data_IF_100687447570
#
_entry.id   IF_100687447570
#
_cell.length_a   1.000
_cell.length_b   1.000
_cell.length_c   1.000
_cell.angle_alpha   90.00
_cell.angle_beta   90.00
_cell.angle_gamma   90.00
#
_symmetry.space_group_name_H-M   'P 1'
#
loop_
_entity.id
_entity.type
_entity.pdbx_description
1 polymer ?
#
# COMPACT_ATOMS: atom_id res chain seq x y z
N UNK A 1 -8.26 21.98 28.63
CA UNK A 1 -7.33 21.11 28.39
C UNK A 1 -7.75 19.79 27.78
N UNK A 2 -7.84 19.74 26.36
CA UNK A 2 -8.77 18.78 25.64
C UNK A 2 -7.78 18.36 25.32
N UNK A 3 -7.59 16.31 25.68
CA UNK A 3 -6.66 15.66 25.30
C UNK A 3 -7.27 14.97 24.17
N UNK A 4 -6.33 15.17 22.86
CA UNK A 4 -6.55 14.64 21.94
C UNK A 4 -6.24 12.78 22.12
N UNK A 5 -7.08 12.12 22.78
CA UNK A 5 -6.66 10.84 22.20
C UNK A 5 -6.88 10.36 20.94
N UNK A 6 -6.46 10.26 19.79
CA UNK A 6 -5.98 9.78 18.37
C UNK A 6 -5.82 8.14 18.76
N UNK A 7 -7.01 7.46 19.10
CA UNK A 7 -6.38 6.01 19.45
C UNK A 7 -5.65 5.91 17.83
N UNK A 8 -4.95 5.71 18.10
CA UNK A 8 -4.05 4.96 16.34
C UNK A 8 -4.51 3.44 16.02
N UNK A 9 -5.81 3.27 15.68
CA UNK A 9 -6.04 2.30 14.71
C UNK A 9 -4.80 1.85 13.99
N UNK A 10 -3.60 0.78 13.68
CA UNK A 10 -2.43 0.95 12.99
C UNK A 10 -2.62 1.04 11.67
N UNK A 11 -2.44 2.04 11.01
CA UNK A 11 -2.72 2.31 9.58
C UNK A 11 -1.92 0.65 9.10
N UNK A 12 -2.28 0.19 8.01
CA UNK A 12 -1.73 -0.88 7.30
C UNK A 12 0.09 -0.30 7.02
N UNK A 13 1.19 -1.09 7.57
CA UNK A 13 2.39 -0.59 7.96
C UNK A 13 2.97 0.24 6.70
N UNK A 14 2.52 0.03 5.85
CA UNK A 14 2.60 0.71 4.44
C UNK A 14 2.68 2.37 4.02
N UNK A 15 1.50 2.95 4.73
CA UNK A 15 0.72 3.77 4.49
C UNK A 15 1.58 4.85 5.32
N UNK A 16 2.04 4.16 6.84
CA UNK A 16 2.74 4.98 8.11
C UNK A 16 4.27 5.73 7.63
N UNK A 17 4.66 5.42 6.43
CA UNK A 17 5.65 5.97 5.64
C UNK A 17 5.81 7.07 4.81
N UNK A 18 4.72 6.75 3.86
CA UNK A 18 4.37 7.48 2.60
C UNK A 18 3.09 9.24 2.63
N UNK A 19 2.40 8.37 3.84
CA UNK A 19 1.15 10.36 4.41
C UNK A 19 0.92 9.91 5.65
N UNK A 20 1.18 10.91 6.29
CA UNK A 20 1.18 11.25 8.18
C UNK A 20 -0.53 11.61 8.15
N UNK A 21 -1.46 11.71 6.96
CA UNK A 21 -2.76 12.31 6.86
C UNK A 21 -3.19 11.31 5.81
N UNK A 22 -4.68 10.20 6.89
CA UNK A 22 -4.94 9.32 5.95
C UNK A 22 -6.54 9.10 6.88
N UNK A 23 -7.86 9.17 5.59
CA UNK A 23 -8.86 8.70 6.47
C UNK A 23 -8.48 7.76 7.64
N UNK A 24 -8.70 7.98 8.83
CA UNK A 24 -8.47 6.77 10.35
C UNK A 24 -10.31 6.41 10.76
N UNK A 25 -10.00 5.15 11.62
CA UNK A 25 -11.39 4.91 12.22
C UNK A 25 -11.17 6.15 13.02
N UNK A 26 -12.64 6.48 13.73
CA UNK A 26 -13.67 7.37 14.39
C UNK A 26 -13.92 6.41 15.39
N UNK A 27 -13.45 6.48 16.84
CA UNK A 27 -14.11 5.21 17.90
C UNK A 27 -14.76 6.29 18.96
N UNK A 28 -15.20 8.02 18.72
CA UNK A 28 -15.91 8.32 19.78
C UNK A 28 -17.00 9.56 18.75
N UNK A 29 -18.39 9.09 19.08
CA UNK A 29 -19.27 10.61 18.40
C UNK A 29 -18.82 11.73 19.29
N UNK A 30 -18.12 12.85 18.83
CA UNK A 30 -18.23 14.22 19.36
C UNK A 30 -19.75 14.66 19.10
N UNK A 31 -19.91 15.26 20.15
CA UNK A 31 -21.42 16.08 19.61
C UNK A 31 -21.07 17.23 19.06
N UNK A 32 -22.26 16.86 17.52
CA UNK A 32 -22.04 17.75 16.55
C UNK A 32 -21.15 17.61 15.47
N UNK A 33 -20.36 16.35 15.89
CA UNK A 33 -19.26 16.01 14.63
C UNK A 33 -19.84 14.84 13.98
N UNK A 34 -20.20 14.53 13.24
CA UNK A 34 -20.33 13.22 12.25
C UNK A 34 -18.86 12.62 11.88
N UNK A 35 -19.41 11.13 12.19
CA UNK A 35 -18.58 10.35 11.96
C UNK A 35 -18.45 9.70 10.22
N UNK A 36 -17.42 9.67 9.91
CA UNK A 36 -17.01 9.63 8.29
C UNK A 36 -17.43 7.97 8.11
N UNK A 37 -15.22 7.36 9.39
CA UNK A 37 -15.86 6.27 9.40
C UNK A 37 -15.58 5.54 10.21
N UNK A 38 -17.25 4.51 10.35
CA UNK A 38 -16.87 4.02 12.06
C UNK A 38 -16.45 2.65 12.08
N UNK A 39 -15.91 1.80 11.30
CA UNK A 39 -15.67 0.69 11.20
C UNK A 39 -14.84 0.52 10.29
N UNK A 40 -13.77 -0.88 10.21
CA UNK A 40 -12.66 -1.21 9.16
C UNK A 40 -13.49 -0.94 8.04
N UNK A 41 -13.07 -0.82 6.74
CA UNK A 41 -14.20 -0.89 5.57
C UNK A 41 -13.94 -1.78 5.05
N UNK A 42 -13.28 -2.65 5.20
CA UNK A 42 -13.60 -4.48 4.59
C UNK A 42 -14.81 -4.64 5.29
N UNK A 43 -14.42 -4.67 6.77
CA UNK A 43 -15.90 -5.32 7.42
C UNK A 43 -17.41 -4.38 7.04
N UNK A 44 -17.11 -3.35 7.06
CA UNK A 44 -18.47 -2.57 6.43
C UNK A 44 -19.18 -2.97 5.13
N UNK A 45 -18.11 -3.08 4.17
CA UNK A 45 -18.50 -3.45 2.99
C UNK A 45 -19.18 -5.14 3.26
N UNK A 46 -18.54 -6.09 3.89
CA UNK A 46 -18.70 -7.26 3.89
C UNK A 46 -20.49 -7.25 5.13
N UNK A 47 -20.49 -6.62 5.95
CA UNK A 47 -21.96 -6.29 6.19
C UNK A 47 -23.07 -5.47 5.56
N UNK A 48 -22.39 -5.04 4.39
CA UNK A 48 -23.30 -4.45 3.21
C UNK A 48 -24.04 -2.85 3.99
N UNK A 49 -22.96 -2.10 5.01
CA UNK A 49 -23.02 -1.19 5.87
C UNK A 49 -22.68 0.12 5.12
N UNK A 50 -22.90 -0.44 3.70
CA UNK A 50 -22.45 1.45 2.45
C UNK A 50 -23.67 1.33 2.06
N UNK A 51 -23.92 2.77 0.78
CA UNK A 51 -24.23 3.31 0.15
C UNK A 51 -24.72 1.69 -1.05
N UNK A 52 -26.11 1.15 -1.24
CA UNK A 52 -26.44 0.83 -2.12
C UNK A 52 -26.90 1.19 -3.17
N UNK A 53 -25.95 1.83 -3.93
CA UNK A 53 -25.79 2.74 -5.61
C UNK A 53 -25.48 1.98 -6.52
N UNK A 54 -25.53 2.31 -7.78
CA UNK A 54 -24.80 1.64 -8.76
C UNK A 54 -23.47 2.75 -8.80
N UNK A 55 -22.27 1.97 -8.78
CA UNK A 55 -21.26 2.11 -9.17
C UNK A 55 -20.15 1.46 -10.08
N UNK A 56 -19.35 2.30 -11.17
CA UNK A 56 -18.36 1.87 -11.99
C UNK A 56 -17.24 2.19 -11.33
N UNK A 57 -16.15 1.07 -11.82
CA UNK A 57 -15.17 0.96 -11.07
C UNK A 57 -14.22 0.48 -12.29
N UNK A 58 -12.76 0.76 -12.40
CA UNK A 58 -11.91 0.33 -13.79
C UNK A 58 -10.49 0.88 -13.48
N UNK A 59 -9.42 0.08 -13.98
CA UNK A 59 -7.76 0.42 -13.92
C UNK A 59 -7.16 0.70 -14.93
N UNK A 60 -6.31 1.23 -14.94
CA UNK A 60 -5.68 1.77 -16.27
C UNK A 60 -4.47 0.90 -16.39
N UNK A 61 -4.28 0.53 -17.66
CA UNK A 61 -3.10 -0.36 -17.92
C UNK A 61 -1.93 0.76 -17.32
N UNK A 62 -0.40 0.06 -17.13
CA UNK A 62 0.41 1.02 -16.47
C UNK A 62 0.11 1.76 -15.15
N UNK A 63 -0.51 1.39 -14.15
CA UNK A 63 -0.71 2.22 -12.79
C UNK A 63 0.14 2.68 -12.43
N UNK A 64 1.29 1.29 -12.16
CA UNK A 64 2.84 1.26 -11.78
C UNK A 64 3.65 1.94 -12.19
N UNK A 65 3.50 3.06 -13.30
CA UNK A 65 4.25 4.21 -13.52
C UNK A 65 4.76 4.79 -12.38
N UNK A 66 3.63 4.86 -11.62
CA UNK A 66 4.82 5.61 -10.42
C UNK A 66 5.52 5.02 -9.26
N UNK A 67 5.97 3.77 -9.62
CA UNK A 67 7.22 3.17 -8.85
C UNK A 67 8.20 3.31 -9.58
N UNK A 68 8.36 4.17 -10.82
CA UNK A 68 10.07 4.20 -11.58
C UNK A 68 9.96 6.26 -11.53
N UNK A 69 9.22 6.72 -11.10
CA UNK A 69 9.50 8.06 -11.10
C UNK A 69 10.44 8.40 -10.65
N UNK A 70 11.37 7.63 -9.54
CA UNK A 70 12.33 8.31 -8.97
C UNK A 70 13.92 7.75 -9.62
N UNK A 71 13.50 6.78 -10.09
CA UNK A 71 14.64 6.32 -11.07
C UNK A 71 14.71 7.37 -12.37
N UNK A 72 13.69 7.92 -12.76
CA UNK A 72 13.88 9.04 -14.02
C UNK A 72 14.52 9.99 -14.07
N UNK A 73 14.98 10.71 -12.18
CA UNK A 73 15.63 11.80 -11.97
C UNK A 73 16.88 10.65 -11.18
N UNK A 74 17.24 9.63 -11.16
CA UNK A 74 18.48 9.10 -10.62
C UNK A 74 18.77 7.66 -10.86
N UNK A 75 19.19 7.36 -12.07
CA UNK A 75 18.97 6.00 -12.53
C UNK A 75 20.11 4.91 -11.73
N UNK A 76 20.72 5.61 -10.38
CA UNK A 76 21.30 5.10 -9.16
C UNK A 76 20.83 4.09 -8.67
N UNK A 77 19.22 4.65 -8.24
CA UNK A 77 18.21 4.06 -7.47
C UNK A 77 17.68 2.84 -8.10
N UNK A 78 18.14 2.32 -9.36
CA UNK A 78 17.98 1.05 -9.39
C UNK A 78 18.19 -0.02 -8.88
N UNK A 79 19.48 0.17 -8.30
CA UNK A 79 20.24 -0.62 -7.81
C UNK A 79 19.49 -0.82 -5.88
N UNK A 80 19.57 0.68 -5.33
CA UNK A 80 18.52 0.38 -4.05
C UNK A 80 17.07 -0.51 -4.36
N UNK A 81 16.75 -0.65 -5.30
CA UNK A 81 15.04 -0.95 -5.66
C UNK A 81 15.46 -2.62 -5.66
N UNK A 82 16.63 -3.18 -6.39
CA UNK A 82 17.09 -3.95 -6.30
C UNK A 82 17.64 -4.86 -5.57
N UNK A 83 18.50 -4.45 -4.15
CA UNK A 83 19.13 -4.87 -2.92
C UNK A 83 17.67 -4.85 -2.14
N UNK A 84 16.36 -3.65 -2.53
CA UNK A 84 15.80 -3.52 -1.30
C UNK A 84 14.21 -4.12 -1.84
N UNK A 85 14.27 -5.07 -3.02
CA UNK A 85 13.24 -5.43 -3.57
C UNK A 85 11.85 -6.12 -2.77
N UNK A 86 11.91 -6.51 -1.55
CA UNK A 86 10.92 -6.80 -0.45
C UNK A 86 10.40 -5.70 -0.18
N UNK A 87 10.38 -4.70 -0.69
CA UNK A 87 9.67 -3.49 0.10
C UNK A 87 8.44 -3.54 -1.13
N UNK A 88 8.05 -4.34 -2.13
CA UNK A 88 7.51 -4.75 -3.44
C UNK A 88 6.60 -5.87 -2.31
N UNK A 89 6.96 -6.16 -1.37
CA UNK A 89 5.61 -7.19 -0.52
C UNK A 89 4.74 -6.25 -0.28
N UNK A 90 3.32 -6.59 -0.61
CA UNK A 90 2.38 -5.92 0.06
C UNK A 90 2.25 -6.19 2.14
N UNK A 91 2.36 -4.73 2.89
CA UNK A 91 2.38 -4.80 3.53
C UNK A 91 1.52 -5.41 4.84
N UNK A 92 0.00 -5.29 3.87
CA UNK A 92 -1.04 -5.61 4.21
C UNK A 92 -1.10 -7.00 4.96
N UNK A 93 -0.28 -7.99 3.68
CA UNK A 93 -0.28 -9.51 4.40
C UNK A 93 0.40 -9.96 5.62
N UNK A 94 0.82 -8.52 6.69
CA UNK A 94 1.33 -9.05 7.65
C UNK A 94 2.87 -9.37 7.81
N UNK A 95 3.51 -9.49 6.91
CA UNK A 95 4.38 -10.08 6.83
C UNK A 95 6.12 -9.14 7.19
N UNK A 96 6.46 -9.72 8.16
CA UNK A 96 7.86 -8.56 8.48
C UNK A 96 8.93 -8.68 7.18
N UNK A 97 9.73 -6.87 7.58
CA UNK A 97 10.89 -7.30 6.39
C UNK A 97 11.85 -8.05 7.13
N UNK A 98 12.33 -8.89 6.38
CA UNK A 98 13.91 -9.58 6.36
C UNK A 98 13.25 -11.03 7.54
N UNK A 99 11.46 -11.44 7.37
CA UNK A 99 11.04 -12.67 7.57
C UNK A 99 11.45 -13.77 6.67
N UNK A 100 11.42 -14.61 7.56
CA UNK A 100 11.66 -15.84 6.30
C UNK A 100 10.65 -16.05 5.05
N UNK A 101 8.90 -15.85 5.67
CA UNK A 101 8.03 -15.85 4.67
C UNK A 101 8.21 -14.61 3.73
N UNK A 102 8.59 -13.20 4.23
CA UNK A 102 8.54 -12.14 3.26
C UNK A 102 9.88 -12.23 2.50
N UNK A 103 10.44 -12.54 2.63
CA UNK A 103 11.75 -12.74 1.76
C UNK A 103 11.76 -14.06 0.74
N UNK A 104 11.04 -14.99 0.70
CA UNK A 104 10.17 -15.75 0.20
C UNK A 104 9.59 -15.09 -0.85
N UNK A 105 8.33 -15.07 -0.51
CA UNK A 105 7.58 -14.00 -1.10
C UNK A 105 8.18 -13.28 -2.40
N UNK A 106 8.88 -12.04 -1.92
CA UNK A 106 9.93 -11.07 -2.29
C UNK A 106 10.46 -11.88 -3.63
N UNK A 107 11.09 -13.32 -3.33
CA UNK A 107 11.73 -13.81 -4.39
C UNK A 107 10.74 -14.41 -5.64
N UNK A 108 9.88 -14.57 -4.96
CA UNK A 108 8.41 -15.60 -6.17
C UNK A 108 7.99 -14.67 -7.05
N UNK A 109 7.49 -13.33 -6.37
CA UNK A 109 7.30 -11.72 -6.75
C UNK A 109 8.56 -11.73 -8.29
N UNK A 110 9.09 -11.67 -7.94
CA UNK A 110 10.72 -10.75 -8.11
C UNK A 110 10.30 -12.46 -9.66
N UNK A 111 10.73 -13.45 -9.41
CA UNK A 111 10.69 -14.19 -10.45
C UNK A 111 9.40 -14.26 -11.53
N UNK A 112 8.35 -13.98 -10.88
CA UNK A 112 6.62 -13.85 -11.87
C UNK A 112 6.98 -12.60 -12.64
N UNK A 113 7.76 -11.61 -12.09
CA UNK A 113 7.49 -10.09 -13.11
C UNK A 113 8.99 -10.08 -14.12
N UNK A 114 10.28 -10.17 -13.90
CA UNK A 114 11.03 -10.30 -14.38
C UNK A 114 11.95 -11.82 -14.51
N UNK A 115 11.74 -12.82 -13.98
CA UNK A 115 12.51 -13.84 -14.01
C UNK A 115 13.74 -14.04 -13.49
N UNK A 116 14.75 -14.00 -14.52
CA UNK A 116 16.17 -13.75 -13.98
C UNK A 116 16.79 -12.77 -14.55
N UNK A 117 16.11 -12.08 -14.85
CA UNK A 117 16.22 -9.96 -15.30
C UNK A 117 16.55 -9.84 -13.77
N UNK A 118 17.49 -8.34 -13.73
CA UNK A 118 17.66 -7.40 -12.89
C UNK A 118 16.64 -6.22 -13.15
N UNK A 119 15.89 -5.39 -11.54
CA UNK A 119 15.71 -4.36 -12.36
C UNK A 119 16.70 -3.62 -12.47
N UNK A 120 15.80 -2.92 -13.96
CA UNK A 120 16.77 -2.35 -14.80
C UNK A 120 15.58 -1.00 -15.33
N UNK A 121 16.23 -0.31 -16.38
CA UNK A 121 15.29 0.36 -17.60
C UNK A 121 14.79 -0.27 -18.40
N UNK A 122 15.42 -1.65 -18.96
CA UNK A 122 15.16 -2.46 -19.61
C UNK A 122 14.27 -3.26 -19.20
N UNK A 123 14.07 -3.79 -18.03
CA UNK A 123 13.33 -5.14 -17.40
C UNK A 123 12.18 -3.68 -16.56
N UNK A 124 12.07 -3.26 -16.90
CA UNK A 124 10.64 -1.49 -15.90
C UNK A 124 9.33 -2.44 -16.29
N UNK A 125 9.48 -2.64 -17.54
CA UNK A 125 7.67 -3.50 -18.25
C UNK A 125 7.19 -4.10 -16.84
N UNK A 126 8.15 -4.90 -16.11
CA UNK A 126 7.87 -5.71 -14.73
C UNK A 126 7.30 -4.89 -13.32
N UNK A 127 7.63 -3.77 -13.75
CA UNK A 127 7.13 -3.21 -12.36
C UNK A 127 5.73 -1.67 -12.56
N UNK A 128 5.75 -1.79 -14.34
CA UNK A 128 4.93 -1.01 -14.49
C UNK A 128 3.64 -1.74 -15.54
N UNK A 129 3.70 -3.10 -15.46
CA UNK A 129 2.31 -3.80 -16.35
C UNK A 129 1.01 -3.50 -16.14
#
# INVERSE_FOLDING_TARGET
MVTFAIALSSPPHFLKGLNPFLSTLEFAEQEGVEVFLPGEPEDLLDRGEVHKVPYITGINNMEGKTSVLDVLEDESLWRNKEETFERYVPADLGLHVGSVHSVQLAKRIKQFYFGDQPLSKNSMAGLIN
#
